data_IF_502766606383
#
_entry.id   IF_502766606383
#
_cell.length_a   1.000
_cell.length_b   1.000
_cell.length_c   1.000
_cell.angle_alpha   90.00
_cell.angle_beta   90.00
_cell.angle_gamma   90.00
#
_symmetry.space_group_name_H-M   'P 1'
#
loop_
_entity.id
_entity.type
_entity.pdbx_description
1 polymer ?
#
# COMPACT_ATOMS: atom_id res chain seq x y z
N UNK A 1 20.09 11.39 21.44
CA UNK A 1 19.17 12.41 21.14
C UNK A 1 18.65 12.27 19.95
N UNK A 2 17.03 12.23 19.59
CA UNK A 2 16.12 12.42 18.90
C UNK A 2 16.91 12.98 17.30
N UNK A 3 17.33 13.06 16.34
CA UNK A 3 16.98 13.38 14.98
C UNK A 3 15.98 13.50 14.77
N UNK A 4 14.76 14.71 15.26
CA UNK A 4 13.80 15.52 14.96
C UNK A 4 14.07 16.56 14.42
N UNK A 5 13.84 16.72 12.92
CA UNK A 5 13.58 17.91 11.78
C UNK A 5 12.41 18.28 11.70
N UNK A 6 12.38 19.26 12.35
CA UNK A 6 10.85 20.13 12.21
C UNK A 6 10.66 20.89 10.63
N UNK A 7 9.72 20.53 10.45
CA UNK A 7 8.87 20.83 8.91
C UNK A 7 8.72 20.08 8.08
N UNK A 8 9.93 18.80 8.15
CA UNK A 8 9.62 17.82 6.96
C UNK A 8 8.16 17.53 6.96
N UNK A 9 7.24 17.41 6.20
CA UNK A 9 5.94 17.22 5.70
C UNK A 9 6.38 15.30 5.86
N UNK A 10 5.74 14.94 6.90
CA UNK A 10 5.75 12.90 6.88
C UNK A 10 5.21 12.90 5.45
N UNK A 11 5.67 12.53 4.23
CA UNK A 11 4.94 12.33 3.21
C UNK A 11 4.18 10.83 3.63
N UNK A 12 3.13 11.52 3.81
CA UNK A 12 1.94 10.35 4.22
C UNK A 12 1.84 10.03 3.19
N UNK A 13 2.30 8.52 2.78
CA UNK A 13 2.44 7.62 1.57
C UNK A 13 0.77 7.25 1.34
N UNK A 14 0.13 8.23 0.92
CA UNK A 14 -1.21 8.03 0.76
C UNK A 14 -1.56 6.78 -0.41
N UNK A 15 -2.00 5.58 0.58
CA UNK A 15 -2.42 4.33 0.03
C UNK A 15 -2.49 3.27 0.70
N UNK A 16 -3.26 2.08 0.11
CA UNK A 16 -3.11 0.69 0.97
C UNK A 16 -2.54 -0.33 0.48
N UNK A 17 -1.44 -0.46 1.92
CA UNK A 17 -0.50 -1.32 1.38
C UNK A 17 -0.43 -2.83 2.21
N UNK A 18 -0.37 -4.32 1.53
CA UNK A 18 -0.25 -5.39 2.20
C UNK A 18 1.03 -5.13 3.20
N UNK A 19 0.55 -5.10 4.92
CA UNK A 19 1.51 -5.28 5.55
C UNK A 19 1.70 -6.63 5.95
N UNK A 20 0.80 -7.70 6.41
CA UNK A 20 0.51 -8.74 6.34
C UNK A 20 -0.16 -9.85 5.61
N UNK A 21 0.23 -11.40 5.19
CA UNK A 21 -0.33 -12.03 4.71
C UNK A 21 -0.39 -13.34 5.33
N UNK A 22 -1.60 -13.87 5.33
CA UNK A 22 -2.11 -15.40 5.99
C UNK A 22 -1.30 -16.32 5.25
N UNK A 23 -0.60 -17.19 6.09
CA UNK A 23 0.27 -18.49 5.46
C UNK A 23 -0.86 -19.38 5.02
N UNK A 24 -1.03 -20.18 4.13
CA UNK A 24 -1.73 -21.09 3.10
C UNK A 24 -3.01 -20.53 3.18
N UNK A 25 -3.48 -19.03 3.41
CA UNK A 25 -4.63 -18.53 2.65
C UNK A 25 -4.71 -18.14 0.87
N UNK A 26 -5.42 -17.41 0.94
CA UNK A 26 -5.90 -17.14 -0.84
C UNK A 26 -5.27 -15.86 -1.59
N UNK A 27 -4.63 -14.94 -0.80
CA UNK A 27 -3.62 -14.13 -0.79
C UNK A 27 -2.16 -14.89 -0.98
N UNK A 28 -1.73 -15.47 -0.44
CA UNK A 28 -0.27 -16.31 -0.70
C UNK A 28 -0.60 -17.07 -1.73
N UNK A 29 -1.37 -17.53 -1.78
CA UNK A 29 -2.03 -18.79 -3.32
C UNK A 29 -1.97 -17.56 -4.80
N UNK A 30 -2.19 -16.67 -4.17
CA UNK A 30 -2.53 -15.51 -5.10
C UNK A 30 -1.17 -15.02 -5.58
N UNK A 31 0.34 -15.12 -5.20
CA UNK A 31 1.39 -14.80 -5.05
C UNK A 31 1.56 -13.09 -4.27
N UNK A 32 0.09 -12.68 -3.97
CA UNK A 32 0.52 -10.95 -2.94
C UNK A 32 1.21 -10.98 -1.59
N UNK A 33 2.43 -10.13 -1.96
CA UNK A 33 3.43 -10.53 -0.86
C UNK A 33 3.37 -8.82 0.24
N UNK A 34 3.70 -8.82 1.11
CA UNK A 34 3.93 -7.83 1.83
C UNK A 34 4.81 -6.97 1.10
N UNK A 35 4.26 -5.60 1.83
CA UNK A 35 4.52 -4.00 0.74
C UNK A 35 4.19 -3.88 -0.57
N UNK A 36 3.35 -5.00 -1.38
CA UNK A 36 2.78 -4.80 -2.27
C UNK A 36 1.27 -3.23 -2.16
N UNK A 37 1.69 -2.47 -3.06
CA UNK A 37 0.38 -1.56 -3.04
C UNK A 37 -0.49 -1.90 -3.73
N UNK A 38 -1.62 -2.00 -2.98
CA UNK A 38 -3.17 -1.68 -3.82
C UNK A 38 -3.20 -0.90 -4.47
N UNK A 39 -3.62 -0.95 -5.74
CA UNK A 39 -4.21 0.33 -6.85
C UNK A 39 -5.93 -0.03 -6.99
N UNK A 40 -6.35 -1.37 -7.34
CA UNK A 40 -7.67 -1.35 -7.59
C UNK A 40 -7.98 -2.64 -6.77
N UNK A 41 -9.78 -2.36 -6.08
CA UNK A 41 -10.15 -3.88 -5.62
C UNK A 41 -11.32 -3.51 -6.60
N UNK A 42 -11.56 -4.87 -7.01
CA UNK A 42 -13.01 -5.72 -7.84
C UNK A 42 -13.41 -4.12 -8.73
N UNK A 43 -12.29 -3.52 -9.67
CA UNK A 43 -12.62 -2.50 -10.35
C UNK A 43 -12.68 -1.40 -9.84
N UNK A 44 -12.84 -0.88 -8.57
CA UNK A 44 -12.47 0.67 -7.80
C UNK A 44 -11.22 0.82 -7.49
N UNK A 45 -11.04 2.06 -7.54
CA UNK A 45 -9.44 2.70 -7.51
C UNK A 45 -9.06 3.13 -5.96
N UNK A 46 -8.22 2.76 -5.73
CA UNK A 46 -8.06 2.96 -4.27
C UNK A 46 -6.51 3.65 -4.20
N UNK A 47 -6.42 4.55 -4.92
CA UNK A 47 -5.36 5.22 -4.98
C UNK A 47 -5.15 6.51 -4.02
N UNK A 48 -6.68 7.20 -4.30
CA UNK A 48 -7.15 8.18 -3.14
C UNK A 48 -8.34 7.33 -2.18
N UNK A 49 -8.45 6.88 -1.93
CA UNK A 49 -9.34 6.21 -0.98
C UNK A 49 -9.18 7.13 0.68
N UNK A 50 -9.25 6.57 1.66
CA UNK A 50 -9.64 6.88 2.67
C UNK A 50 -9.66 5.59 3.55
N UNK A 51 -8.97 5.45 4.29
CA UNK A 51 -8.91 4.15 5.01
C UNK A 51 -9.91 3.33 5.18
N UNK A 52 -11.43 4.28 5.93
CA UNK A 52 -12.44 3.39 6.35
C UNK A 52 -13.58 2.88 4.77
N UNK A 53 -13.13 4.12 3.86
CA UNK A 53 -13.76 3.48 2.62
C UNK A 53 -12.95 2.23 1.76
N UNK A 54 -11.69 1.98 1.49
CA UNK A 54 -10.82 0.76 1.70
C UNK A 54 -11.56 -0.46 2.32
N UNK A 55 -11.52 -0.28 3.61
CA UNK A 55 -11.78 -1.26 4.40
C UNK A 55 -13.26 -1.63 3.92
N UNK A 56 -14.45 -0.62 3.75
CA UNK A 56 -16.05 -0.96 3.48
C UNK A 56 -15.57 -1.69 2.25
N UNK A 57 -15.25 -1.76 1.08
CA UNK A 57 -14.61 -2.15 0.03
C UNK A 57 -13.73 -3.63 -0.04
N UNK A 58 -13.20 -4.30 0.29
CA UNK A 58 -12.74 -4.96 1.35
C UNK A 58 -13.23 -6.03 1.91
N UNK A 59 -14.28 -5.33 2.72
CA UNK A 59 -14.92 -6.46 3.76
C UNK A 59 -16.50 -6.69 3.13
N UNK A 60 -16.80 -6.04 2.26
CA UNK A 60 -17.90 -6.57 1.64
C UNK A 60 -18.50 -7.77 1.38
N UNK A 61 -19.45 -8.07 2.25
CA UNK A 61 -20.03 -9.13 2.57
C UNK A 61 -20.78 -10.13 1.39
N UNK A 62 -21.32 -9.45 0.12
CA UNK A 62 -21.68 -10.37 -0.46
C UNK A 62 -20.59 -10.71 -2.12
N UNK A 63 -19.46 -10.93 -1.44
CA UNK A 63 -18.03 -11.07 -2.94
C UNK A 63 -17.31 -12.36 -1.92
N UNK A 64 -17.36 -13.50 -2.73
CA UNK A 64 -16.75 -14.60 -2.08
C UNK A 64 -15.10 -14.22 -2.68
N UNK A 65 -14.82 -13.38 -3.89
CA UNK A 65 -13.65 -13.28 -4.76
C UNK A 65 -13.17 -11.88 -4.44
N UNK A 66 -12.37 -11.65 -4.05
CA UNK A 66 -11.96 -10.41 -4.33
C UNK A 66 -10.55 -10.13 -5.29
N UNK A 67 -10.73 -9.37 -6.27
CA UNK A 67 -9.93 -9.36 -7.41
C UNK A 67 -9.26 -7.63 -7.15
N UNK A 68 -7.66 -8.03 -7.01
CA UNK A 68 -6.90 -6.72 -6.59
C UNK A 68 -6.13 -6.42 -7.80
N UNK A 69 -5.70 -4.91 -7.87
CA UNK A 69 -4.41 -4.46 -8.54
C UNK A 69 -3.56 -4.09 -8.19
N UNK A 70 -2.41 -4.85 -8.11
CA UNK A 70 -1.23 -4.27 -7.39
C UNK A 70 0.13 -3.50 -7.88
N UNK A 71 0.52 -2.90 -7.41
CA UNK A 71 2.02 -2.40 -7.94
C UNK A 71 3.21 -3.22 -6.94
N UNK A 72 3.47 -4.21 -7.35
CA UNK A 72 5.00 -4.36 -6.62
C UNK A 72 6.34 -3.14 -7.48
N UNK A 73 6.46 -2.09 -6.65
CA UNK A 73 7.72 -1.79 -6.55
C UNK A 73 8.32 -2.40 -5.44
N UNK A 74 10.03 -2.47 -5.78
CA UNK A 74 10.33 -2.47 -4.32
C UNK A 74 10.53 -1.73 -3.36
N UNK A 75 10.28 -2.09 -2.00
CA UNK A 75 10.17 -1.30 -1.36
C UNK A 75 10.90 -0.04 -1.14
N UNK A 76 12.30 -0.33 -1.75
CA UNK A 76 13.62 0.28 -2.08
C UNK A 76 13.73 0.83 -3.22
N UNK A 77 12.76 0.85 -3.95
CA UNK A 77 12.70 1.65 -5.33
C UNK A 77 11.50 2.76 -4.39
N UNK A 78 10.51 2.47 -4.13
CA UNK A 78 9.65 3.60 -3.74
C UNK A 78 10.02 4.54 -2.55
N UNK A 79 11.25 3.81 -1.57
CA UNK A 79 12.19 4.71 -0.72
C UNK A 79 13.08 5.46 -1.56
N UNK A 80 13.72 5.31 -2.37
CA UNK A 80 14.51 5.71 -3.04
C UNK A 80 14.35 6.67 -4.07
N UNK A 81 12.51 6.71 -4.76
CA UNK A 81 12.07 7.73 -4.78
C UNK A 81 11.45 8.97 -4.26
N UNK A 82 11.28 8.45 -2.93
CA UNK A 82 11.32 9.39 -1.84
C UNK A 82 12.39 9.88 -1.23
N UNK A 83 13.77 8.95 -1.10
CA UNK A 83 14.98 9.57 -0.89
C UNK A 83 15.75 9.94 -1.39
N UNK A 84 15.69 10.17 -2.64
CA UNK A 84 16.26 10.34 -3.61
C UNK A 84 16.49 12.00 -4.54
N UNK A 85 15.29 12.74 -3.77
CA UNK A 85 15.53 14.25 -3.82
C UNK A 85 15.99 14.90 -3.04
N UNK A 86 16.33 14.36 -1.72
CA UNK A 86 17.25 14.98 -0.64
C UNK A 86 18.85 14.62 -1.38
N UNK A 87 19.50 15.18 -2.24
CA UNK A 87 20.57 14.96 -2.85
C UNK A 87 20.59 16.64 -3.79
N UNK A 88 21.57 17.72 -2.83
CA UNK A 88 22.11 18.70 -3.14
C UNK A 88 21.17 19.84 -4.43
N UNK A 89 20.59 21.12 -3.56
CA UNK A 89 21.40 21.98 -3.25
C UNK A 89 21.31 23.22 -2.49
#
# INVERSE_FOLDING_TARGET
MSNFIPGQPLVAVVGIYVTRITPGGPAETADLRMGDKIMQVNGYDMTMMTHDQARKRLTKKNEDVVRLLVTRKSLEEAVKNSMGGYQRQ
#
